data_IF_697491641175
#
_entry.id   IF_697491641175
#
_cell.length_a   1.000
_cell.length_b   1.000
_cell.length_c   1.000
_cell.angle_alpha   90.00
_cell.angle_beta   90.00
_cell.angle_gamma   90.00
#
_symmetry.space_group_name_H-M   'P 1'
#
loop_
_entity.id
_entity.type
_entity.pdbx_description
1 polymer ?
#
# COMPACT_ATOMS: atom_id res chain seq x y z
N UNK A 1 25.21 11.71 19.94
CA UNK A 1 25.08 12.35 21.28
C UNK A 1 24.64 13.81 21.24
N UNK A 2 23.75 14.55 21.83
CA UNK A 2 23.40 15.95 21.88
C UNK A 2 23.92 16.41 23.10
N UNK A 3 24.29 17.92 22.50
CA UNK A 3 24.78 18.72 23.53
C UNK A 3 24.72 20.04 23.67
N UNK A 4 24.36 20.36 24.98
CA UNK A 4 23.56 21.53 25.44
C UNK A 4 23.87 22.84 24.16
N UNK A 5 24.97 22.85 23.97
CA UNK A 5 25.31 23.83 23.05
C UNK A 5 25.59 23.60 21.86
N UNK A 6 24.91 21.78 21.18
CA UNK A 6 24.84 21.90 19.60
C UNK A 6 23.29 20.82 19.70
N UNK A 7 22.33 21.43 20.04
CA UNK A 7 20.74 20.45 20.24
C UNK A 7 20.37 19.68 18.91
N UNK A 8 20.96 20.23 17.57
CA UNK A 8 20.64 19.41 16.34
C UNK A 8 21.50 18.82 15.65
N UNK A 9 22.46 19.26 15.82
CA UNK A 9 23.89 18.83 14.81
C UNK A 9 25.26 18.73 15.58
N UNK A 10 25.71 17.74 15.56
CA UNK A 10 27.25 17.66 16.36
C UNK A 10 28.20 17.28 15.06
N UNK A 11 29.33 17.70 14.94
CA UNK A 11 30.57 17.27 14.05
C UNK A 11 31.69 16.00 15.11
N UNK A 12 32.27 15.64 14.63
CA UNK A 12 33.57 15.43 15.19
C UNK A 12 33.25 13.40 16.28
N UNK A 13 32.45 12.68 15.47
CA UNK A 13 31.92 11.57 15.89
C UNK A 13 33.16 10.77 15.66
N UNK A 14 33.74 9.77 16.07
CA UNK A 14 34.48 8.89 15.92
C UNK A 14 33.77 7.38 15.55
N UNK A 15 33.44 6.57 14.50
CA UNK A 15 32.78 5.83 14.20
C UNK A 15 34.34 4.88 14.03
N UNK A 16 34.01 3.63 14.65
CA UNK A 16 34.44 2.10 14.80
C UNK A 16 33.47 0.84 14.51
N UNK A 17 34.04 0.20 13.68
CA UNK A 17 32.96 -1.19 14.08
C UNK A 17 33.36 -2.56 14.63
N UNK A 18 31.93 -2.55 15.32
CA UNK A 18 32.01 -3.50 16.39
C UNK A 18 32.15 -4.73 16.16
N UNK A 19 31.65 -5.81 14.77
CA UNK A 19 31.63 -6.23 14.84
C UNK A 19 30.36 -7.39 14.98
N UNK A 20 29.33 -6.42 15.45
CA UNK A 20 27.98 -6.83 15.67
C UNK A 20 27.32 -6.94 14.60
N UNK A 21 26.43 -7.76 14.33
CA UNK A 21 24.99 -7.22 12.83
C UNK A 21 23.99 -7.10 13.41
N UNK A 22 22.84 -6.40 13.55
CA UNK A 22 21.46 -5.83 13.81
C UNK A 22 20.29 -6.13 12.78
N UNK A 23 19.41 -6.97 12.90
CA UNK A 23 18.67 -6.87 11.85
C UNK A 23 17.27 -5.86 12.36
N UNK A 24 16.94 -5.12 11.15
CA UNK A 24 16.42 -4.16 11.03
C UNK A 24 15.21 -4.83 10.39
N UNK A 25 13.88 -4.00 11.01
CA UNK A 25 12.40 -4.51 10.27
C UNK A 25 12.36 -3.39 9.61
N UNK A 26 12.30 -3.56 8.11
CA UNK A 26 11.53 -2.37 7.24
C UNK A 26 10.71 -3.47 6.35
N UNK A 27 9.50 -2.47 6.04
CA UNK A 27 8.05 -2.66 5.92
C UNK A 27 8.21 -2.55 3.85
N UNK A 28 9.47 -2.27 3.55
CA UNK A 28 9.54 -2.38 1.84
C UNK A 28 11.35 -2.43 2.02
N UNK A 29 11.18 -3.26 0.56
CA UNK A 29 12.91 -3.91 0.77
C UNK A 29 13.20 -3.49 -0.36
N UNK A 30 12.41 -2.99 -1.05
CA UNK A 30 13.16 -2.42 -2.69
C UNK A 30 12.45 -0.79 -3.21
N UNK A 31 13.29 -0.08 -3.03
CA UNK A 31 13.67 1.17 -3.08
C UNK A 31 13.39 2.02 -4.35
N UNK A 32 13.83 0.75 -5.60
CA UNK A 32 13.81 1.10 -7.03
C UNK A 32 12.75 1.04 -8.03
N UNK A 33 12.20 1.99 -8.78
CA UNK A 33 10.93 1.38 -9.42
C UNK A 33 12.04 -0.11 -10.39
N UNK A 34 12.64 -0.22 -10.78
CA UNK A 34 13.21 -1.75 -11.61
C UNK A 34 12.07 -0.96 -13.21
N UNK A 35 12.71 0.32 -13.25
CA UNK A 35 12.34 0.36 -14.46
C UNK A 35 10.71 -0.24 -15.12
N UNK A 36 9.92 0.10 -13.43
CA UNK A 36 8.32 -0.26 -14.24
C UNK A 36 7.91 1.67 -14.33
N UNK A 37 6.77 1.54 -14.89
CA UNK A 37 6.20 3.24 -15.10
C UNK A 37 5.15 3.05 -13.75
N UNK A 38 5.38 3.25 -12.45
CA UNK A 38 4.63 2.88 -11.43
C UNK A 38 4.36 4.22 -11.05
N UNK A 39 4.75 5.01 -10.35
CA UNK A 39 4.61 6.16 -10.42
C UNK A 39 5.02 7.06 -11.69
N UNK A 40 4.62 7.99 -12.73
CA UNK A 40 4.43 8.37 -13.60
C UNK A 40 5.04 10.52 -13.33
N UNK A 41 6.32 10.23 -13.72
CA UNK A 41 6.56 11.89 -13.64
C UNK A 41 6.59 12.48 -14.60
N UNK A 42 6.46 14.25 -14.63
CA UNK A 42 6.92 14.78 -15.60
C UNK A 42 7.09 16.28 -14.66
N UNK A 43 8.00 16.93 -15.34
CA UNK A 43 8.23 18.24 -14.99
C UNK A 43 6.99 19.11 -15.40
N UNK A 44 6.96 20.85 -14.63
CA UNK A 44 5.94 21.42 -15.70
C UNK A 44 6.05 21.95 -17.03
N UNK A 45 7.12 22.12 -17.84
CA UNK A 45 7.39 22.21 -19.17
C UNK A 45 7.03 20.91 -19.80
N UNK A 46 6.91 19.74 -19.08
CA UNK A 46 7.11 18.42 -20.15
C UNK A 46 5.54 18.17 -19.88
N UNK A 47 4.93 18.92 -18.81
CA UNK A 47 3.43 18.96 -18.64
C UNK A 47 2.46 19.75 -19.79
N UNK A 48 3.43 21.08 -20.06
CA UNK A 48 2.91 21.89 -21.00
C UNK A 48 2.47 21.58 -22.31
N UNK A 49 3.90 20.69 -22.74
CA UNK A 49 4.15 20.16 -24.21
C UNK A 49 3.32 18.76 -24.18
N UNK A 50 2.84 18.06 -23.16
CA UNK A 50 2.42 16.78 -23.54
C UNK A 50 1.25 16.49 -22.19
N UNK A 51 0.36 17.39 -22.15
CA UNK A 51 -0.72 17.30 -20.66
C UNK A 51 -0.83 15.31 -20.13
N UNK A 52 -1.22 14.61 -22.22
CA UNK A 52 -1.60 13.48 -21.58
C UNK A 52 -0.20 12.50 -21.23
N UNK A 53 1.05 12.57 -20.81
CA UNK A 53 1.86 12.27 -20.54
C UNK A 53 1.94 10.81 -19.82
N UNK A 54 1.22 10.81 -19.14
CA UNK A 54 0.65 9.47 -17.95
C UNK A 54 0.22 8.54 -18.79
N UNK A 55 -0.62 8.39 -19.74
CA UNK A 55 -1.42 7.74 -20.43
C UNK A 55 -0.45 7.49 -21.16
N UNK A 56 0.66 8.22 -21.69
CA UNK A 56 1.21 7.94 -22.82
C UNK A 56 2.56 6.71 -22.37
N UNK A 57 2.91 7.05 -20.93
CA UNK A 57 3.79 6.30 -20.26
C UNK A 57 3.34 4.47 -20.04
N UNK A 58 2.04 4.48 -20.69
CA UNK A 58 1.62 2.99 -20.36
C UNK A 58 2.51 1.69 -21.31
N UNK A 59 2.87 0.73 -20.14
CA UNK A 59 3.25 -0.58 -20.95
C UNK A 59 2.22 -0.83 -21.67
N UNK A 60 3.15 -1.68 -23.18
CA UNK A 60 1.80 -2.13 -24.01
C UNK A 60 0.78 -2.88 -23.36
N UNK A 61 -0.37 -2.24 -23.62
CA UNK A 61 -1.94 -2.52 -23.40
C UNK A 61 -1.63 -4.46 -24.49
N UNK A 62 -2.18 -4.79 -23.03
CA UNK A 62 -2.37 -6.65 -24.61
C UNK A 62 -3.50 -5.68 -25.13
N UNK A 63 -3.53 -6.43 -26.51
CA UNK A 63 -4.24 -6.24 -27.82
C UNK A 63 -5.67 -6.36 -27.73
N UNK A 64 -6.13 -7.00 -26.22
CA UNK A 64 -7.65 -6.90 -26.10
C UNK A 64 -7.22 -6.74 -24.77
N UNK A 65 -8.60 -5.37 -24.39
CA UNK A 65 -8.78 -4.44 -23.21
C UNK A 65 -9.94 -4.71 -22.17
N UNK A 66 -10.85 -5.70 -23.35
CA UNK A 66 -12.27 -6.41 -23.03
C UNK A 66 -12.35 -7.42 -22.52
N UNK A 67 -12.66 -7.88 -20.99
CA UNK A 67 -12.75 -9.11 -20.42
C UNK A 67 -13.62 -9.99 -21.19
N UNK A 68 -13.00 -11.47 -21.47
CA UNK A 68 -13.44 -12.57 -22.24
C UNK A 68 -15.13 -12.67 -21.81
N UNK A 69 -15.51 -12.25 -20.52
CA UNK A 69 -17.02 -12.40 -20.24
C UNK A 69 -17.41 -11.25 -19.51
N UNK A 70 -18.77 -11.27 -19.91
CA UNK A 70 -19.57 -9.43 -19.16
C UNK A 70 -19.33 -9.83 -17.75
N UNK A 71 -18.90 -8.52 -17.36
CA UNK A 71 -18.57 -8.83 -15.60
C UNK A 71 -20.09 -9.18 -15.22
N UNK A 72 -20.22 -9.79 -14.05
CA UNK A 72 -21.32 -10.11 -13.31
C UNK A 72 -21.56 -8.93 -12.81
N UNK A 73 -20.34 -7.83 -12.35
CA UNK A 73 -20.98 -6.87 -11.92
C UNK A 73 -21.34 -5.76 -12.08
N UNK A 74 -21.23 -6.17 -13.77
CA UNK A 74 -22.28 -4.87 -14.39
C UNK A 74 -23.98 -4.34 -14.33
N UNK A 75 -24.37 -6.06 -14.47
CA UNK A 75 -25.69 -6.04 -13.78
C UNK A 75 -25.99 -5.27 -12.35
N UNK A 76 -25.30 -5.38 -11.04
CA UNK A 76 -24.99 -4.98 -9.80
C UNK A 76 -25.16 -3.51 -9.86
N UNK A 77 -24.37 -2.89 -10.74
CA UNK A 77 -24.02 -1.73 -10.62
C UNK A 77 -25.83 -0.95 -11.19
N UNK A 78 -26.07 -1.42 -12.08
CA UNK A 78 -27.61 -0.81 -12.57
C UNK A 78 -28.86 -0.75 -11.21
N UNK A 79 -28.11 -1.54 -10.02
CA UNK A 79 -29.30 -1.44 -9.09
C UNK A 79 -28.58 -0.06 -7.78
N UNK A 80 -27.40 -0.10 -7.99
CA UNK A 80 -26.50 0.92 -6.87
C UNK A 80 -27.17 2.20 -7.27
N UNK A 81 -27.20 3.01 -5.59
CA UNK A 81 -27.70 4.60 -5.74
C UNK A 81 -25.87 5.28 -6.13
N UNK A 82 -24.79 4.95 -5.94
CA UNK A 82 -23.57 5.25 -5.99
C UNK A 82 -22.53 4.54 -6.82
N UNK A 83 -21.55 5.24 -7.51
CA UNK A 83 -20.46 3.77 -7.87
C UNK A 83 -18.74 4.88 -7.09
N UNK A 84 -18.39 4.19 -5.92
CA UNK A 84 -17.15 5.16 -5.24
C UNK A 84 -16.12 5.07 -6.06
N UNK A 85 -15.70 5.77 -6.24
CA UNK A 85 -13.80 5.74 -6.91
C UNK A 85 -13.14 7.02 -5.98
N UNK A 86 -12.36 6.72 -5.72
CA UNK A 86 -11.34 7.51 -4.55
C UNK A 86 -10.05 7.34 -5.69
N UNK A 87 -9.69 9.37 -6.01
CA UNK A 87 -8.71 9.34 -6.62
C UNK A 87 -7.93 10.24 -5.49
N UNK A 88 -6.23 9.86 -5.34
CA UNK A 88 -5.26 10.55 -4.55
C UNK A 88 -4.51 11.36 -5.58
N UNK A 89 -3.89 12.80 -5.21
CA UNK A 89 -2.98 13.76 -5.91
C UNK A 89 -1.78 13.64 -5.42
N UNK A 90 -0.93 12.83 -6.06
CA UNK A 90 0.50 12.14 -5.77
C UNK A 90 1.03 13.65 -6.02
N UNK A 91 0.78 14.70 -6.12
CA UNK A 91 1.53 15.99 -6.08
C UNK A 91 1.43 16.75 -4.71
N UNK A 92 0.77 16.40 -4.02
CA UNK A 92 0.26 16.60 -2.60
C UNK A 92 0.91 15.87 -1.62
N UNK A 93 0.97 14.67 -2.20
CA UNK A 93 1.79 13.56 -1.14
C UNK A 93 2.99 13.79 -0.79
N UNK A 94 3.11 14.19 0.63
CA UNK A 94 4.50 14.13 0.95
C UNK A 94 5.04 12.88 1.90
N UNK A 95 4.23 11.86 1.63
CA UNK A 95 4.49 10.73 2.90
C UNK A 95 4.22 10.88 4.35
N UNK A 96 3.34 12.22 4.63
CA UNK A 96 2.80 12.19 5.92
C UNK A 96 2.64 10.99 7.38
N UNK A 97 2.28 10.02 6.42
CA UNK A 97 1.75 8.71 7.14
C UNK A 97 0.62 8.84 8.10
N UNK A 98 0.48 9.99 8.05
CA UNK A 98 -1.40 9.98 8.82
C UNK A 98 -2.36 9.50 7.75
N UNK A 99 -2.40 9.41 6.84
CA UNK A 99 -3.73 8.43 6.09
C UNK A 99 -3.76 7.29 6.88
N UNK A 100 -1.89 6.30 7.16
CA UNK A 100 -2.04 4.64 7.52
C UNK A 100 -2.46 4.93 9.33
N UNK A 101 -2.04 5.86 10.16
CA UNK A 101 -2.80 5.59 10.87
C UNK A 101 -4.33 6.12 10.90
N UNK A 102 -5.02 6.91 10.42
CA UNK A 102 -6.19 6.98 10.30
C UNK A 102 -6.52 5.72 10.05
N UNK A 103 -6.69 5.12 8.93
CA UNK A 103 -6.72 3.88 8.64
C UNK A 103 -6.92 2.82 9.41
N UNK A 104 -5.54 2.66 10.45
CA UNK A 104 -5.38 1.38 11.39
C UNK A 104 -6.37 2.31 12.55
N UNK A 105 -6.71 3.33 13.44
CA UNK A 105 -7.71 3.43 14.07
C UNK A 105 -8.97 3.76 14.05
N UNK A 106 -9.18 3.50 12.51
CA UNK A 106 -10.39 3.71 12.06
C UNK A 106 -11.34 1.99 11.88
N UNK A 107 -10.33 1.51 11.07
CA UNK A 107 -10.62 0.10 11.28
C UNK A 107 -9.92 -0.80 12.05
N UNK A 108 -9.75 -0.16 13.00
CA UNK A 108 -9.41 -1.62 14.56
C UNK A 108 -8.20 -2.43 13.85
N UNK A 109 -6.85 -1.82 13.06
CA UNK A 109 -5.56 -2.86 12.90
C UNK A 109 -5.03 -3.04 13.45
N UNK A 110 -4.60 -4.73 13.85
CA UNK A 110 -3.96 -4.96 14.96
C UNK A 110 -2.27 -4.40 14.53
N UNK A 111 -1.54 -3.67 15.89
CA UNK A 111 -0.06 -3.50 15.73
C UNK A 111 0.47 -5.19 15.59
N UNK A 112 1.33 -4.75 14.83
CA UNK A 112 2.31 -5.89 14.65
C UNK A 112 3.83 -5.85 15.15
N UNK A 113 4.38 -6.79 16.37
CA UNK A 113 5.59 -6.49 16.30
C UNK A 113 6.83 -6.76 16.06
N UNK A 114 8.02 -6.36 15.53
CA UNK A 114 8.91 -6.17 15.35
C UNK A 114 9.28 -7.32 14.80
N UNK A 115 9.52 -8.86 15.37
CA UNK A 115 9.61 -10.11 14.64
C UNK A 115 8.47 -10.50 13.41
N UNK A 116 7.49 -10.29 13.82
CA UNK A 116 6.35 -10.59 12.66
C UNK A 116 6.52 -9.46 11.22
N UNK A 117 7.12 -8.56 11.61
CA UNK A 117 7.12 -6.96 10.39
C UNK A 117 8.32 -7.70 9.67
N UNK A 118 9.59 -7.97 10.13
CA UNK A 118 10.83 -8.83 10.05
C UNK A 118 10.41 -9.99 9.17
N UNK A 119 9.24 -10.75 9.22
CA UNK A 119 9.21 -11.81 8.15
C UNK A 119 8.14 -11.17 7.36
N UNK A 120 7.57 -9.85 6.63
CA UNK A 120 6.64 -9.52 6.22
C UNK A 120 5.46 -9.78 6.41
N UNK A 121 4.89 -9.58 7.51
CA UNK A 121 3.61 -9.75 8.44
C UNK A 121 2.80 -8.54 9.09
N UNK A 122 3.25 -7.17 8.52
CA UNK A 122 3.05 -6.09 8.93
C UNK A 122 1.02 -5.62 8.58
N UNK A 123 0.30 -5.46 9.33
CA UNK A 123 -0.75 -5.14 9.12
C UNK A 123 -1.46 -3.74 8.65
N UNK A 124 -1.05 -3.37 7.60
CA UNK A 124 -1.55 -1.74 7.20
C UNK A 124 -2.18 -2.36 5.62
N UNK A 125 -3.48 -1.64 5.61
CA UNK A 125 -4.69 -1.78 4.59
C UNK A 125 -4.04 -1.02 3.21
N UNK A 126 -3.56 0.15 3.88
CA UNK A 126 -2.52 1.42 2.94
C UNK A 126 -1.22 1.54 3.64
N UNK A 127 -0.23 1.43 2.32
CA UNK A 127 0.78 1.64 3.02
C UNK A 127 1.18 2.73 2.08
N UNK A 128 2.65 3.69 2.44
CA UNK A 128 3.45 4.21 1.56
C UNK A 128 4.66 3.79 1.15
N UNK A 129 4.91 3.70 0.20
CA UNK A 129 5.88 3.26 -0.93
C UNK A 129 6.40 4.12 -1.23
N UNK A 130 7.87 4.07 -1.03
CA UNK A 130 8.88 5.00 -1.48
C UNK A 130 9.49 4.63 -2.64
N UNK A 131 9.50 5.61 -4.26
CA UNK A 131 10.64 4.89 -4.56
C UNK A 131 11.75 5.87 -4.88
N UNK A 132 12.86 5.39 -5.44
CA UNK A 132 13.96 6.45 -5.81
C UNK A 132 14.45 6.40 -6.84
N UNK A 133 14.74 7.26 -7.96
CA UNK A 133 15.26 7.69 -9.01
C UNK A 133 16.45 8.52 -9.34
N UNK A 134 17.30 8.30 -10.18
CA UNK A 134 18.34 8.90 -10.54
C UNK A 134 19.79 8.16 -10.08
N UNK A 135 20.86 9.33 -9.60
CA UNK A 135 21.81 8.24 -9.37
C UNK A 135 22.10 8.00 -7.67
N UNK A 136 22.64 6.89 -7.07
CA UNK A 136 22.43 6.21 -6.00
C UNK A 136 23.25 7.57 -4.74
N UNK A 137 23.99 8.28 -5.65
CA UNK A 137 24.38 9.46 -4.55
C UNK A 137 23.99 10.87 -4.48
N UNK A 138 22.78 11.30 -5.44
CA UNK A 138 21.95 12.01 -5.14
C UNK A 138 20.18 11.76 -5.97
N UNK A 139 19.52 11.13 -5.55
CA UNK A 139 18.47 10.31 -5.52
C UNK A 139 16.96 11.52 -5.41
N UNK A 140 16.48 11.29 -6.80
CA UNK A 140 14.77 11.90 -6.50
C UNK A 140 14.11 10.54 -5.48
N UNK A 141 13.24 11.05 -4.63
CA UNK A 141 12.40 10.46 -4.36
C UNK A 141 10.87 10.79 -4.60
N UNK A 142 10.24 9.66 -4.33
CA UNK A 142 8.72 9.97 -4.58
C UNK A 142 8.01 8.94 -3.59
N UNK A 143 6.84 9.75 -3.43
CA UNK A 143 6.50 9.03 -2.67
C UNK A 143 5.01 8.61 -3.17
N UNK A 144 4.26 6.81 -2.96
CA UNK A 144 2.87 6.82 -3.58
C UNK A 144 1.94 5.75 -2.13
N UNK A 145 0.81 6.65 -1.95
CA UNK A 145 0.61 5.58 -0.96
C UNK A 145 -0.66 4.41 -2.22
N UNK A 146 0.16 3.14 -1.29
CA UNK A 146 -1.19 2.22 -2.43
C UNK A 146 -1.69 1.28 -1.40
N UNK A 147 -3.40 1.37 -1.65
CA UNK A 147 -4.24 0.45 -1.22
C UNK A 147 -5.11 -0.35 -1.60
N UNK A 148 -6.02 -1.23 -1.23
CA UNK A 148 -6.71 -2.19 -1.96
C UNK A 148 -7.65 -0.91 -3.08
N UNK A 149 -7.80 -1.27 -4.23
CA UNK A 149 -8.36 -0.53 -5.32
C UNK A 149 -9.51 -0.51 -6.09
N UNK A 150 -10.27 -1.71 -5.33
CA UNK A 150 -11.41 -2.23 -5.07
C UNK A 150 -11.55 -2.36 -6.91
N UNK A 151 -10.93 -3.14 -7.57
CA UNK A 151 -10.83 -3.33 -8.74
C UNK A 151 -12.05 -3.86 -9.59
N UNK A 152 -12.67 -2.97 -10.59
CA UNK A 152 -14.18 -3.65 -11.18
C UNK A 152 -14.00 -5.22 -11.60
N UNK A 153 -12.81 -5.43 -12.01
CA UNK A 153 -12.65 -6.87 -12.70
C UNK A 153 -11.15 -7.55 -11.72
N UNK A 154 -11.83 -7.69 -10.36
CA UNK A 154 -11.07 -8.04 -9.49
C UNK A 154 -10.38 -9.67 -9.05
N UNK A 155 -9.23 -10.25 -9.40
CA UNK A 155 -9.03 -11.27 -9.56
C UNK A 155 -9.03 -11.96 -8.44
N UNK A 156 -9.16 -11.03 -6.98
CA UNK A 156 -8.90 -11.59 -5.37
C UNK A 156 -10.41 -12.24 -5.34
N UNK A 157 -11.81 -12.02 -5.99
CA UNK A 157 -12.79 -12.40 -5.73
C UNK A 157 -12.75 -14.29 -6.63
N UNK A 158 -12.71 -13.70 -8.07
CA UNK A 158 -12.82 -15.27 -8.34
C UNK A 158 -11.86 -16.55 -7.97
N UNK A 159 -11.28 -16.16 -7.03
CA UNK A 159 -10.04 -17.29 -6.31
C UNK A 159 -10.60 -17.37 -5.15
N UNK A 160 -11.66 -16.93 -4.63
CA UNK A 160 -12.43 -17.17 -3.49
C UNK A 160 -13.13 -18.37 -3.20
N UNK A 161 -13.08 -19.39 -2.42
CA UNK A 161 -14.17 -21.05 -2.60
C UNK A 161 -15.10 -20.25 -1.56
N UNK A 162 -15.16 -19.34 -0.89
CA UNK A 162 -16.15 -19.25 0.23
C UNK A 162 -16.70 -18.03 -0.15
N UNK A 163 -16.63 -16.93 -1.27
CA UNK A 163 -16.83 -16.21 -1.35
C UNK A 163 -17.00 -14.79 -0.05
N UNK A 164 -16.00 -15.14 0.17
CA UNK A 164 -15.46 -13.78 1.59
C UNK A 164 -15.25 -12.82 0.80
N UNK A 165 -14.44 -12.46 -0.36
CA UNK A 165 -14.77 -11.42 -1.20
C UNK A 165 -15.35 -11.16 -2.32
N UNK A 166 -16.59 -9.76 -2.31
CA UNK A 166 -17.12 -9.96 -3.65
C UNK A 166 -17.96 -8.12 -3.45
N UNK A 167 -17.95 -7.91 -4.74
CA UNK A 167 -18.36 -6.28 -5.11
C UNK A 167 -19.38 -6.56 -4.65
N UNK A 168 -19.83 -5.16 -3.63
CA UNK A 168 -21.10 -4.65 -3.55
C UNK A 168 -22.30 -4.17 -4.91
N UNK A 169 -23.22 -3.35 -4.08
CA UNK A 169 -24.19 -2.70 -5.61
C UNK A 169 -23.22 -1.32 -6.43
N UNK A 170 -22.67 -0.67 -5.28
CA UNK A 170 -22.03 0.65 -5.18
C UNK A 170 -20.22 0.62 -5.75
N UNK A 171 -20.02 -0.41 -6.60
CA UNK A 171 -18.71 -0.52 -6.62
C UNK A 171 -17.62 -1.01 -5.93
N UNK A 172 -17.76 -1.26 -4.80
CA UNK A 172 -17.22 -1.33 -3.29
C UNK A 172 -16.37 -3.14 -3.69
N UNK A 173 -15.24 -3.20 -3.73
CA UNK A 173 -14.85 -4.84 -3.26
C UNK A 173 -15.02 -4.99 -1.94
N UNK A 174 -15.93 -6.27 -1.38
CA UNK A 174 -16.40 -5.83 -0.10
C UNK A 174 -15.51 -7.09 0.55
N UNK A 175 -15.00 -7.05 1.57
CA UNK A 175 -14.02 -8.21 2.45
C UNK A 175 -14.99 -8.27 3.79
N UNK A 176 -15.68 -9.78 3.62
CA UNK A 176 -16.25 -10.45 4.64
C UNK A 176 -15.42 -11.22 5.37
N UNK A 177 -15.46 -10.75 6.83
CA UNK A 177 -14.45 -11.11 7.57
C UNK A 177 -14.48 -12.53 8.28
N UNK A 178 -15.75 -12.81 8.74
CA UNK A 178 -16.13 -13.64 8.99
C UNK A 178 -16.44 -14.88 8.17
N UNK A 179 -16.60 -15.07 6.83
CA UNK A 179 -16.29 -15.96 5.96
C UNK A 179 -15.33 -16.31 5.53
N UNK A 180 -14.23 -15.86 5.36
CA UNK A 180 -13.41 -15.98 5.22
C UNK A 180 -12.30 -17.07 5.33
N UNK A 181 -12.22 -18.27 5.51
CA UNK A 181 -11.14 -19.73 6.23
C UNK A 181 -9.95 -19.16 5.16
N UNK A 182 -8.79 -20.04 6.12
CA UNK A 182 -7.47 -19.88 6.21
C UNK A 182 -6.67 -19.70 5.04
N UNK A 183 -7.02 -19.83 3.34
CA UNK A 183 -6.45 -19.94 2.39
C UNK A 183 -6.27 -18.11 1.84
N UNK A 184 -4.93 -18.13 1.43
CA UNK A 184 -4.67 -17.37 1.34
C UNK A 184 -4.60 -16.71 -0.52
N UNK A 185 -4.99 -15.66 -0.35
CA UNK A 185 -5.73 -14.61 -1.70
C UNK A 185 -4.06 -14.53 -2.37
N UNK A 186 -3.54 -14.95 -3.35
CA UNK A 186 -2.09 -14.26 -3.41
C UNK A 186 -2.57 -13.68 -4.88
N UNK A 187 -3.50 -13.42 -5.66
CA UNK A 187 -3.33 -12.94 -6.71
C UNK A 187 -3.67 -10.96 -6.91
N UNK A 188 -4.10 -10.38 -6.28
CA UNK A 188 -4.31 -8.91 -5.84
C UNK A 188 -3.13 -8.65 -6.27
N UNK A 189 -3.09 -7.95 -7.70
CA UNK A 189 -1.46 -7.17 -8.01
C UNK A 189 -0.57 -6.51 -7.02
N UNK A 190 -1.71 -5.57 -6.67
CA UNK A 190 -1.28 -4.54 -5.54
C UNK A 190 -0.90 -5.35 -4.27
N UNK A 191 -0.72 -6.16 -3.76
CA UNK A 191 -0.50 -7.03 -2.73
C UNK A 191 -0.81 -6.55 -1.27
N UNK A 192 -2.41 -5.88 -1.38
CA UNK A 192 -3.15 -5.09 -0.19
C UNK A 192 -3.75 -6.14 0.63
N UNK A 193 -4.00 -6.91 -0.23
CA UNK A 193 -4.80 -7.59 1.14
C UNK A 193 -3.59 -8.17 2.38
N UNK A 194 -3.96 -8.02 3.66
CA UNK A 194 -3.41 -8.70 4.18
C UNK A 194 -4.01 -9.86 5.09
N UNK A 195 -2.61 -10.51 5.99
CA UNK A 195 -3.92 -11.65 6.49
C UNK A 195 -3.43 -12.20 7.96
N UNK A 196 -3.99 -11.37 8.77
CA UNK A 196 -3.95 -11.82 10.62
C UNK A 196 -3.54 -13.30 10.75
N UNK A 197 -2.41 -13.60 10.96
CA UNK A 197 -1.31 -14.56 10.84
C UNK A 197 -1.61 -15.57 12.26
N UNK A 198 -1.60 -14.59 13.38
CA UNK A 198 -1.48 -14.55 14.74
C UNK A 198 -2.92 -13.62 15.19
N UNK A 199 -3.17 -13.86 16.49
CA UNK A 199 -4.41 -13.52 17.63
C UNK A 199 -3.72 -12.41 18.06
N UNK A 200 -3.83 -11.12 17.25
CA UNK A 200 -3.24 -10.14 18.33
C UNK A 200 -4.00 -9.36 18.40
N UNK A 201 -5.13 -9.27 18.63
CA UNK A 201 -6.11 -8.74 19.36
C UNK A 201 -6.65 -9.70 20.41
N UNK A 202 -6.20 -10.76 21.16
CA UNK A 202 -6.42 -11.89 22.22
C UNK A 202 -5.81 -11.80 23.27
N UNK A 203 -4.74 -10.26 23.29
CA UNK A 203 -3.53 -9.76 24.41
C UNK A 203 -4.21 -8.86 24.96
N UNK A 204 -5.26 -8.61 24.80
CA UNK A 204 -5.35 -7.26 25.76
C UNK A 204 -5.73 -7.41 27.03
N UNK A 205 -4.48 -6.63 27.96
CA UNK A 205 -5.07 -7.68 29.46
C UNK A 205 -6.42 -7.14 29.89
N UNK A 206 -7.24 -7.78 30.37
CA UNK A 206 -8.32 -7.74 30.91
C UNK A 206 -7.88 -6.71 32.23
N UNK A 207 -8.09 -5.75 32.91
CA UNK A 207 -8.21 -5.05 34.09
C UNK A 207 -7.20 -4.62 34.30
N UNK A 208 -7.70 -2.98 33.80
CA UNK A 208 -7.96 -1.59 34.95
C UNK A 208 -9.73 -1.25 34.33
N UNK A 209 -10.33 -1.72 34.86
CA UNK A 209 -11.63 -0.55 35.23
C UNK A 209 -10.94 0.45 36.09
N UNK A 210 -11.42 1.72 35.57
CA UNK A 210 -11.42 2.94 36.25
C UNK A 210 -12.74 2.47 37.14
#
# INVERSE_FOLDING_TARGET
>A
MRTAKSLHFASGAKLTPTGQTHQLATTQDHGAMEGRPIVREANLEQFQKKPDFARAMNLEAPPVTAPLYPNPFDKLKEKGLHQWGMSIDLNSCVGCSACMVACQSENNVPIVGKDQVTRNREMHWIRIDRYFTGSPEDPQMITQPMLCQHCEAAPCENVCPVNATSHDEEGLNVMTYNRFQLFRLQQAPARSARRSGLQHAAHQPHGRRM
#
